data_IF_997463685651
#
_entry.id   IF_997463685651
#
_cell.length_a   1.000
_cell.length_b   1.000
_cell.length_c   1.000
_cell.angle_alpha   90.00
_cell.angle_beta   90.00
_cell.angle_gamma   90.00
#
_symmetry.space_group_name_H-M   'P 1'
#
loop_
_entity.id
_entity.type
_entity.pdbx_description
1 polymer ?
#
# COMPACT_ATOMS: atom_id res chain seq x y z
N UNK A 1 -6.16 -25.24 -2.00
CA UNK A 1 -4.74 -24.40 -2.69
C UNK A 1 -5.60 -22.93 -3.41
N UNK A 2 -6.68 -22.73 -3.79
CA UNK A 2 -7.06 -21.57 -4.94
C UNK A 2 -6.98 -20.53 -3.73
N UNK A 3 -7.82 -20.41 -2.46
CA UNK A 3 -8.13 -19.53 -1.68
C UNK A 3 -6.73 -19.30 -0.45
N UNK A 4 -5.90 -20.06 -0.05
CA UNK A 4 -4.74 -19.42 0.64
C UNK A 4 -4.11 -18.73 -0.78
N UNK A 5 -3.80 -19.17 -1.71
CA UNK A 5 -3.44 -18.11 -3.18
C UNK A 5 -3.85 -16.98 -3.47
N UNK A 6 -5.17 -16.47 -2.81
CA UNK A 6 -5.74 -15.48 -2.95
C UNK A 6 -5.46 -14.88 -1.82
N UNK A 7 -5.85 -15.42 -0.77
CA UNK A 7 -5.15 -14.79 0.47
C UNK A 7 -3.76 -14.04 0.51
N UNK A 8 -2.87 -14.75 -0.43
CA UNK A 8 -1.53 -14.25 0.03
C UNK A 8 -0.88 -12.90 -0.66
N UNK A 9 -2.16 -13.19 -1.78
CA UNK A 9 -2.31 -12.31 -2.94
C UNK A 9 -2.62 -11.10 -2.35
N UNK A 10 -3.34 -10.89 -1.74
CA UNK A 10 -4.32 -9.68 -0.63
C UNK A 10 -3.04 -9.15 -0.28
N UNK A 11 -2.82 -10.43 0.98
CA UNK A 11 -1.19 -9.88 2.26
C UNK A 11 -0.18 -8.95 1.59
N UNK A 12 0.10 -9.53 0.12
CA UNK A 12 1.47 -8.96 -0.41
C UNK A 12 0.68 -7.76 -1.35
N UNK A 13 -0.33 -7.13 -1.93
CA UNK A 13 -0.95 -6.44 -2.03
C UNK A 13 -1.04 -4.99 -1.26
N UNK A 14 -1.47 -5.37 0.68
CA UNK A 14 -1.10 -4.60 1.72
C UNK A 14 -0.46 -4.00 1.63
N UNK A 15 0.72 -5.28 2.08
CA UNK A 15 2.09 -4.54 2.42
C UNK A 15 3.22 -3.87 1.58
N UNK A 16 2.50 -3.95 0.19
CA UNK A 16 3.54 -3.19 -0.93
C UNK A 16 2.54 -1.76 -0.70
N UNK A 17 1.47 -1.68 -0.58
CA UNK A 17 0.61 -0.59 -0.26
C UNK A 17 1.03 0.16 0.94
N UNK A 18 1.49 -0.66 2.18
CA UNK A 18 1.67 0.05 3.27
C UNK A 18 3.15 0.39 3.37
N UNK A 19 3.77 -0.41 2.35
CA UNK A 19 5.05 0.46 2.63
C UNK A 19 5.42 1.15 1.39
N UNK A 20 4.67 1.28 0.68
CA UNK A 20 4.65 2.87 0.07
C UNK A 20 4.54 3.85 0.56
N UNK A 21 3.12 3.74 1.11
CA UNK A 21 2.78 4.67 2.08
C UNK A 21 3.63 5.28 3.23
N UNK A 22 4.64 4.47 3.81
CA UNK A 22 5.52 4.42 4.19
C UNK A 22 6.92 5.61 4.01
N UNK A 23 6.97 5.44 2.99
CA UNK A 23 8.17 6.01 2.35
C UNK A 23 7.64 7.06 2.10
N UNK A 24 6.78 7.64 1.75
CA UNK A 24 6.04 9.10 1.51
C UNK A 24 6.40 9.91 2.81
N UNK A 25 7.51 10.96 2.59
CA UNK A 25 7.10 12.01 3.59
C UNK A 25 5.69 12.82 3.95
N UNK A 26 5.82 12.85 5.65
CA UNK A 26 4.50 13.36 6.15
C UNK A 26 4.82 15.04 6.20
N UNK A 27 3.67 15.94 5.82
CA UNK A 27 3.28 17.77 6.35
C UNK A 27 2.27 17.40 6.69
N UNK A 28 2.22 18.62 7.63
CA UNK A 28 0.74 18.96 8.33
C UNK A 28 0.03 19.09 7.23
N UNK A 29 -0.43 19.40 6.49
CA UNK A 29 -1.02 19.56 5.74
C UNK A 29 -1.06 18.60 3.91
N UNK A 30 -2.44 17.90 3.67
CA UNK A 30 -2.09 17.29 2.74
C UNK A 30 -2.55 18.04 0.84
N UNK A 31 -1.18 18.19 0.61
CA UNK A 31 -1.43 19.03 -0.81
C UNK A 31 -1.65 17.49 -1.71
N UNK A 32 -2.37 17.70 -2.70
CA UNK A 32 -2.49 17.02 -4.03
C UNK A 32 -2.52 17.90 -5.11
N UNK A 33 -1.24 17.56 -5.44
CA UNK A 33 -0.77 18.33 -6.82
C UNK A 33 -1.24 17.51 -8.14
N UNK A 34 -2.79 18.47 -8.81
CA UNK A 34 -3.30 18.03 -10.22
C UNK A 34 -2.34 18.26 -11.19
N UNK A 35 -1.61 18.06 -11.44
CA UNK A 35 -1.26 18.08 -13.24
C UNK A 35 -1.87 17.68 -14.02
N UNK A 36 -1.84 17.99 -15.26
CA UNK A 36 -3.24 18.10 -16.44
C UNK A 36 -3.69 16.61 -16.73
N UNK A 37 -2.44 16.02 -16.32
CA UNK A 37 -2.27 14.30 -16.91
C UNK A 37 -2.09 13.63 -15.64
N UNK A 38 -1.97 13.67 -14.58
CA UNK A 38 -1.20 13.06 -13.24
C UNK A 38 -1.50 13.84 -11.39
N UNK A 39 -2.69 13.08 -11.39
CA UNK A 39 -2.45 13.80 -9.39
C UNK A 39 -1.73 12.65 -9.29
N UNK A 40 -0.69 13.68 -8.49
CA UNK A 40 0.66 13.03 -7.40
C UNK A 40 0.49 13.32 -5.96
N UNK A 41 0.10 12.16 -5.04
CA UNK A 41 0.07 12.19 -3.70
C UNK A 41 1.90 13.27 -3.76
N UNK A 42 1.84 14.55 -3.21
CA UNK A 42 3.42 14.67 -2.79
C UNK A 42 3.43 14.84 -1.59
N UNK A 43 2.21 15.17 -0.55
CA UNK A 43 2.35 15.01 0.58
C UNK A 43 1.13 14.69 1.28
N UNK A 44 1.23 13.55 2.84
CA UNK A 44 -0.03 12.98 3.23
C UNK A 44 0.50 13.96 4.53
N UNK A 45 -0.66 13.78 4.91
CA UNK A 45 -1.06 14.17 6.67
C UNK A 45 -0.82 13.34 7.71
N UNK A 46 -0.44 13.33 8.93
CA UNK A 46 -0.04 12.40 9.67
C UNK A 46 -1.21 11.17 9.91
N UNK A 47 -2.12 12.29 10.67
CA UNK A 47 -3.61 11.58 10.54
C UNK A 47 -3.92 10.69 9.64
N UNK A 48 -4.39 10.76 8.37
CA UNK A 48 -4.73 10.28 6.86
C UNK A 48 -3.53 8.61 6.85
N UNK A 49 -2.09 9.19 7.49
CA UNK A 49 -1.48 7.77 7.27
C UNK A 49 -1.67 7.00 8.67
N UNK A 50 -2.35 7.39 9.56
CA UNK A 50 -2.70 6.48 10.71
C UNK A 50 -3.79 6.13 10.63
N UNK A 51 -4.85 6.42 10.04
CA UNK A 51 -6.25 5.98 9.13
C UNK A 51 -5.26 5.19 8.43
N UNK A 52 -4.86 5.06 6.74
CA UNK A 52 -3.98 4.63 6.73
C UNK A 52 -3.70 2.81 6.81
N UNK A 53 -2.36 3.40 7.80
CA UNK A 53 -1.78 2.13 8.38
C UNK A 53 -2.79 1.36 9.36
N UNK A 54 -3.80 1.91 10.47
CA UNK A 54 -5.26 1.50 10.87
C UNK A 54 -5.79 0.52 9.88
N UNK A 55 -6.49 1.08 8.96
CA UNK A 55 -7.18 0.00 7.89
C UNK A 55 -6.51 -0.95 7.50
N UNK A 56 -5.19 -0.21 6.91
CA UNK A 56 -4.17 -1.92 6.72
C UNK A 56 -3.96 -3.11 7.62
N UNK A 57 -3.85 -2.61 9.30
CA UNK A 57 -4.08 -3.76 10.14
C UNK A 57 -5.19 -4.42 10.08
N UNK A 58 -6.06 -3.52 10.32
CA UNK A 58 -7.48 -4.35 10.59
C UNK A 58 -7.45 -5.18 8.98
N UNK A 59 -7.36 -4.93 7.97
CA UNK A 59 -7.78 -5.98 6.75
C UNK A 59 -6.62 -6.89 6.77
N UNK A 60 -5.55 -6.75 7.56
CA UNK A 60 -4.13 -7.89 7.59
C UNK A 60 -4.78 -9.07 9.01
N UNK A 61 -5.63 -8.52 9.36
CA UNK A 61 -5.94 -9.26 10.78
C UNK A 61 -7.36 -10.01 10.37
N UNK A 62 -8.38 -9.63 9.59
CA UNK A 62 -9.48 -10.29 8.59
C UNK A 62 -9.05 -11.12 8.15
N UNK A 63 -8.08 -10.90 7.30
CA UNK A 63 -7.21 -12.36 6.20
C UNK A 63 -6.41 -13.45 6.91
N UNK A 64 -5.84 -12.61 8.24
CA UNK A 64 -5.06 -13.67 9.16
C UNK A 64 -6.01 -15.15 9.87
N UNK A 65 -7.23 -14.23 10.13
CA UNK A 65 -8.50 -14.84 10.89
C UNK A 65 -8.78 -15.62 10.04
N UNK A 66 -9.49 -15.07 8.68
CA UNK A 66 -9.88 -15.97 7.37
C UNK A 66 -8.68 -17.32 7.38
N UNK A 67 -7.57 -17.07 7.04
CA UNK A 67 -6.99 -18.05 6.50
C UNK A 67 -7.00 -18.68 7.68
N UNK A 68 -6.90 -18.64 9.11
CA UNK A 68 -6.90 -19.70 10.40
C UNK A 68 -7.91 -19.84 10.68
N UNK A 69 -9.68 -19.22 10.43
CA UNK A 69 -10.04 -20.45 10.51
C UNK A 69 -10.29 -21.33 9.73
N UNK A 70 -10.73 -21.13 8.22
CA UNK A 70 -10.86 -21.61 7.16
C UNK A 70 -9.88 -22.35 7.08
N UNK A 71 -8.69 -22.71 7.38
CA UNK A 71 -7.78 -23.94 7.25
C UNK A 71 -7.81 -25.00 8.50
N UNK A 72 -8.52 -24.24 9.61
CA UNK A 72 -8.50 -25.15 10.19
C UNK A 72 -10.26 -25.64 10.35
N UNK A 73 -11.24 -25.44 9.86
CA UNK A 73 -12.52 -26.02 9.42
C UNK A 73 -12.58 -26.96 8.17
N UNK A 74 -11.62 -26.41 7.31
CA UNK A 74 -11.21 -27.24 6.06
C UNK A 74 -10.48 -28.69 6.79
N UNK A 75 -9.84 -28.83 7.74
CA UNK A 75 -8.81 -29.75 7.81
C UNK A 75 -9.92 -30.69 8.92
N UNK A 76 -10.73 -29.93 9.53
CA UNK A 76 -11.76 -31.08 10.07
C UNK A 76 -12.63 -31.81 9.32
N UNK A 77 -12.92 -30.97 8.22
CA UNK A 77 -13.68 -32.25 6.89
C UNK A 77 -13.23 -33.86 6.43
N UNK A 78 -13.68 -34.74 6.32
CA UNK A 78 -13.39 -35.96 6.09
C UNK A 78 -13.63 -36.25 4.60
N UNK A 79 -14.70 -35.56 3.97
CA UNK A 79 -15.23 -35.95 2.76
C UNK A 79 -15.06 -34.52 1.84
N UNK A 80 -14.54 -35.71 0.30
CA UNK A 80 -14.15 -34.69 -0.85
C UNK A 80 -14.72 -33.46 -1.10
N UNK A 81 -16.07 -33.44 -1.48
CA UNK A 81 -17.20 -32.98 -1.90
C UNK A 81 -17.60 -31.49 -0.82
N UNK A 82 -17.52 -31.65 0.35
CA UNK A 82 -17.70 -30.73 1.56
C UNK A 82 -16.23 -30.15 1.58
N UNK A 83 -15.21 -30.40 1.35
CA UNK A 83 -14.12 -29.82 1.11
C UNK A 83 -13.96 -28.47 -0.11
N UNK A 84 -14.69 -29.08 -1.11
CA UNK A 84 -14.66 -28.80 -2.09
C UNK A 84 -15.88 -27.15 -1.93
N UNK A 85 -17.62 -27.72 -1.37
CA UNK A 85 -18.08 -26.99 -1.36
C UNK A 85 -18.14 -25.59 -0.09
N UNK A 86 -16.85 -26.06 0.81
CA UNK A 86 -16.35 -25.12 1.42
C UNK A 86 -15.42 -23.87 0.99
N UNK A 87 -14.63 -24.95 0.15
CA UNK A 87 -13.33 -23.60 -0.57
C UNK A 87 -14.12 -22.83 -1.33
N UNK A 88 -15.15 -23.48 -2.11
CA UNK A 88 -16.09 -22.33 -2.91
C UNK A 88 -16.52 -21.68 -2.47
N UNK A 89 -17.45 -21.44 -1.28
CA UNK A 89 -17.71 -20.67 -0.41
C UNK A 89 -17.08 -19.58 0.52
N UNK A 90 -15.39 -19.64 0.97
CA UNK A 90 -15.01 -19.13 1.29
C UNK A 90 -14.23 -18.53 0.49
N UNK A 91 -13.95 -18.68 -0.92
CA UNK A 91 -14.09 -17.55 -2.03
C UNK A 91 -15.00 -16.76 -2.56
N UNK A 92 -16.11 -17.55 -2.26
CA UNK A 92 -17.31 -16.05 -2.09
C UNK A 92 -17.51 -14.98 -1.23
N UNK A 93 -17.19 -15.30 -0.09
CA UNK A 93 -17.05 -14.18 1.39
C UNK A 93 -16.29 -13.02 0.85
N UNK A 94 -14.98 -13.48 0.01
CA UNK A 94 -13.74 -12.32 -0.73
C UNK A 94 -14.67 -11.59 -1.64
N UNK A 95 -15.28 -12.04 -2.77
CA UNK A 95 -16.22 -11.52 -4.01
C UNK A 95 -16.81 -10.38 -3.46
N UNK A 96 -17.94 -10.91 -2.20
CA UNK A 96 -18.78 -9.96 -1.33
C UNK A 96 -18.30 -8.69 -0.72
N UNK A 97 -16.88 -9.32 -0.30
CA UNK A 97 -15.89 -8.12 0.26
C UNK A 97 -15.70 -6.99 -1.24
N UNK A 98 -15.51 -7.12 -2.43
CA UNK A 98 -15.09 -6.26 -3.43
C UNK A 98 -16.48 -5.81 -3.94
N UNK A 99 -17.69 -6.56 -3.74
CA UNK A 99 -19.18 -6.03 -3.94
C UNK A 99 -19.44 -5.01 -2.98
N UNK A 100 -19.21 -5.14 -1.86
CA UNK A 100 -19.18 -4.44 -0.77
C UNK A 100 -18.66 -2.72 -0.76
N UNK A 101 -17.76 -2.81 -1.16
CA UNK A 101 -16.19 -1.65 -1.16
C UNK A 101 -17.28 -0.89 -2.76
N UNK A 102 -17.52 -1.58 -3.93
CA UNK A 102 -18.27 -1.10 -5.03
C UNK A 102 -19.43 -0.20 -4.41
N UNK A 103 -20.13 -0.93 -3.48
CA UNK A 103 -21.95 -0.31 -3.08
C UNK A 103 -21.53 0.82 -2.12
N UNK A 104 -20.48 0.74 -1.07
CA UNK A 104 -20.28 1.69 0.07
C UNK A 104 -19.54 2.66 -0.28
N UNK A 105 -18.62 2.75 -1.42
CA UNK A 105 -17.49 3.88 -1.80
C UNK A 105 -18.18 4.43 -2.87
N UNK A 106 -18.85 5.95 -2.83
CA UNK A 106 -19.67 6.87 -3.56
C UNK A 106 -18.71 7.01 -4.87
N UNK A 107 -19.05 7.05 -6.05
CA UNK A 107 -18.50 7.31 -7.24
C UNK A 107 -17.57 8.24 -7.26
N UNK A 108 -17.77 9.72 -6.55
CA UNK A 108 -16.96 10.51 -6.64
C UNK A 108 -15.43 10.28 -6.20
N UNK A 109 -15.81 9.61 -4.60
CA UNK A 109 -14.23 8.68 -4.20
C UNK A 109 -13.62 7.66 -5.35
N UNK A 110 -14.37 6.77 -5.69
CA UNK A 110 -14.36 6.03 -6.61
C UNK A 110 -13.30 7.03 -7.83
N UNK A 111 -14.00 7.92 -8.45
CA UNK A 111 -13.18 8.83 -9.22
C UNK A 111 -11.77 9.08 -9.58
N UNK A 112 -11.92 9.70 -8.01
CA UNK A 112 -10.68 10.53 -7.27
C UNK A 112 -9.49 9.38 -7.38
N UNK A 113 -9.46 8.04 -6.43
CA UNK A 113 -8.85 6.70 -6.67
C UNK A 113 -8.29 5.95 -7.94
N UNK A 114 -9.68 6.57 -9.01
CA UNK A 114 -8.87 6.09 -10.45
C UNK A 114 -7.89 6.97 -11.44
N UNK A 115 -8.20 7.54 -10.91
CA UNK A 115 -7.51 9.38 -11.04
C UNK A 115 -6.21 9.46 -10.42
N UNK A 116 -6.15 8.78 -9.46
CA UNK A 116 -4.55 8.98 -8.51
C UNK A 116 -3.47 8.18 -9.75
N UNK A 117 -2.31 8.39 -10.03
CA UNK A 117 -1.46 7.49 -10.02
C UNK A 117 -0.76 6.47 -9.32
N UNK A 118 -0.92 4.99 -9.96
CA UNK A 118 0.01 4.35 -8.95
C UNK A 118 1.26 4.58 -7.94
N UNK A 119 1.30 4.56 -7.26
CA UNK A 119 2.35 5.14 -5.64
C UNK A 119 3.47 4.00 -6.00
N UNK A 120 4.31 4.64 -7.30
CA UNK A 120 5.30 3.97 -7.78
C UNK A 120 6.90 3.71 -6.68
N UNK A 121 7.13 2.62 -6.55
CA UNK A 121 8.45 2.50 -5.94
C UNK A 121 9.67 3.36 -6.82
N UNK A 122 9.68 4.69 -7.33
CA UNK A 122 10.65 5.23 -7.41
C UNK A 122 11.48 5.41 -6.05
N UNK A 123 12.46 4.59 -5.82
CA UNK A 123 13.28 4.78 -4.92
C UNK A 123 13.65 6.46 -4.48
N UNK A 124 13.21 7.31 -3.70
CA UNK A 124 13.13 8.14 -2.90
C UNK A 124 14.52 8.80 -4.06
N UNK A 125 14.72 9.53 -4.88
CA UNK A 125 15.64 10.16 -5.41
C UNK A 125 16.23 11.27 -4.57
N UNK A 126 16.41 11.09 -3.02
CA UNK A 126 16.51 12.24 -2.10
C UNK A 126 17.54 13.01 -3.02
N UNK A 127 16.43 14.51 -3.52
CA UNK A 127 17.44 15.33 -3.56
C UNK A 127 18.24 16.05 -2.95
N UNK A 128 19.21 15.72 -2.71
CA UNK A 128 20.56 15.73 -2.12
C UNK A 128 20.65 17.45 -1.79
N UNK A 129 20.12 18.54 -1.31
CA UNK A 129 20.90 19.62 -1.05
C UNK A 129 21.98 19.44 -0.44
N UNK A 130 22.38 18.73 0.63
CA UNK A 130 23.76 18.09 0.58
C UNK A 130 24.64 18.01 -0.07
N UNK A 131 24.67 17.63 -1.24
CA UNK A 131 25.94 17.66 -2.36
C UNK A 131 26.45 18.95 -2.37
N UNK A 132 25.66 20.28 -2.09
CA UNK A 132 26.08 21.57 -2.03
C UNK A 132 26.96 21.93 -1.20
N UNK A 133 26.70 21.17 0.18
CA UNK A 133 27.36 21.50 0.94
C UNK A 133 28.47 20.61 1.21
N UNK A 134 28.53 19.27 0.55
CA UNK A 134 30.04 18.64 0.28
C UNK A 134 30.82 19.25 -1.15
N UNK A 135 30.57 19.53 -2.09
CA UNK A 135 31.40 20.16 -2.89
C UNK A 135 31.62 21.83 -2.42
N UNK A 136 31.31 22.53 -1.43
CA UNK A 136 31.32 23.27 -0.97
C UNK A 136 32.81 23.38 -0.03
N UNK A 137 32.67 22.08 0.57
CA UNK A 137 33.56 21.79 1.50
C UNK A 137 35.07 20.95 0.79
N UNK A 138 34.48 20.46 -0.57
CA UNK A 138 35.72 20.10 -1.20
C UNK A 138 35.80 20.74 -2.32
N UNK A 139 36.39 22.12 -1.78
CA UNK A 139 37.51 22.90 -2.72
C UNK A 139 38.25 23.14 -1.85
N UNK A 140 39.60 21.94 -2.24
CA UNK A 140 40.94 22.81 -1.57
C UNK A 140 41.10 22.93 -1.82
N UNK A 141 41.69 24.81 -1.56
CA UNK A 141 42.59 25.14 -2.14
C UNK A 141 43.99 25.11 -2.95
N UNK A 142 43.55 25.79 -4.25
CA UNK A 142 44.74 25.79 -5.44
C UNK A 142 44.86 26.97 -5.46
N UNK A 143 44.93 27.88 -4.44
CA UNK A 143 45.99 29.25 -4.34
C UNK A 143 47.00 29.12 -3.15
N UNK A 144 47.85 28.17 -2.85
CA UNK A 144 48.76 28.00 -1.84
C UNK A 144 50.18 27.00 -2.68
N UNK A 145 50.21 27.18 -4.14
CA UNK A 145 51.76 26.53 -4.74
C UNK A 145 51.99 27.73 -5.94
N UNK A 146 52.02 28.79 -5.70
CA UNK A 146 52.80 30.04 -6.84
C UNK A 146 53.76 30.89 -5.55
N UNK A 147 54.67 30.76 -6.53
CA UNK A 147 55.90 31.47 -5.53
C UNK A 147 57.00 31.27 -4.18
#
# INVERSE_FOLDING_TARGET
AVWTLTILKEVNMVFGFTRAVWLIPVSTKTNLEINLRKVVVTTVSTTTRLIIVFTAVVQLSICGLLLLCGAWWLSATQTQEELLLNSVALSYVMEVDELLYSIMVPRKIRAIVEQMSPLTFEAIKMRSTYSKLLVRWLKPCACAACV
#
